data_IF_362333942346
#
_entry.id   IF_362333942346
#
_cell.length_a   1.000
_cell.length_b   1.000
_cell.length_c   1.000
_cell.angle_alpha   90.00
_cell.angle_beta   90.00
_cell.angle_gamma   90.00
#
_symmetry.space_group_name_H-M   'P 1'
#
loop_
_entity.id
_entity.type
_entity.pdbx_description
1 polymer ?
#
# COMPACT_ATOMS: atom_id res chain seq x y z
N UNK A 1 7.51 -12.00 -11.40
CA UNK A 1 7.07 -11.32 -10.49
C UNK A 1 5.80 -10.95 -11.46
N UNK A 2 4.69 -10.62 -11.33
CA UNK A 2 3.40 -9.98 -11.85
C UNK A 2 3.73 -8.38 -10.97
N UNK A 3 2.99 -7.11 -11.62
CA UNK A 3 3.58 -5.97 -11.50
C UNK A 3 1.53 -5.31 -11.83
N UNK A 4 1.00 -4.97 -10.66
CA UNK A 4 0.03 -4.64 -11.21
C UNK A 4 -0.14 -2.96 -10.68
N UNK A 5 -0.53 -2.37 -11.88
CA UNK A 5 -0.74 -0.60 -11.39
C UNK A 5 -2.02 -0.40 -11.41
N UNK A 6 -2.12 -0.16 -10.67
CA UNK A 6 -3.60 1.05 -10.13
C UNK A 6 -3.70 2.57 -10.67
N UNK A 7 -3.96 2.98 -11.50
CA UNK A 7 -3.71 4.97 -11.54
C UNK A 7 -4.81 5.16 -10.54
N UNK A 8 -4.25 6.40 -9.87
CA UNK A 8 -5.43 7.54 -9.45
C UNK A 8 -5.89 6.93 -8.32
N UNK A 9 -5.69 5.88 -7.78
CA UNK A 9 -5.94 5.38 -6.54
C UNK A 9 -6.59 6.28 -4.88
N UNK A 10 -7.84 6.45 -4.93
CA UNK A 10 -8.23 7.04 -4.01
C UNK A 10 -7.84 7.43 -2.31
N UNK A 11 -7.13 8.14 -2.21
CA UNK A 11 -6.30 8.24 -0.29
C UNK A 11 -7.95 9.10 0.47
N UNK A 12 -8.46 8.67 1.39
CA UNK A 12 -8.87 9.23 2.03
C UNK A 12 -8.24 10.63 2.52
N UNK A 13 -9.55 11.29 3.23
CA UNK A 13 -9.10 12.52 3.94
C UNK A 13 -7.90 12.42 5.07
N UNK A 14 -7.31 13.44 5.29
CA UNK A 14 -6.28 13.41 6.33
C UNK A 14 -4.43 13.31 5.31
N UNK A 15 -4.80 12.96 3.88
CA UNK A 15 -3.31 13.25 2.93
C UNK A 15 -3.37 14.10 2.26
N UNK A 16 -2.16 14.76 1.81
CA UNK A 16 -2.42 15.91 1.16
C UNK A 16 -2.56 16.27 -0.01
N UNK A 17 -2.66 14.51 -0.82
CA UNK A 17 -2.90 14.44 -2.18
C UNK A 17 -4.22 13.43 -2.09
N UNK A 18 -5.12 13.89 -3.06
CA UNK A 18 -6.81 12.77 -3.30
C UNK A 18 -6.26 11.85 -3.73
N UNK A 19 -5.55 11.60 -4.67
CA UNK A 19 -5.20 9.92 -5.59
C UNK A 19 -3.95 10.12 -5.52
N UNK A 20 -2.96 8.60 -5.93
CA UNK A 20 -2.00 8.43 -6.19
C UNK A 20 -2.24 6.95 -7.08
N UNK A 21 -1.08 6.45 -7.97
CA UNK A 21 -1.40 5.78 -8.26
C UNK A 21 -0.23 4.33 -7.47
N UNK A 22 -1.24 3.27 -7.05
CA UNK A 22 -0.98 2.26 -6.53
C UNK A 22 -0.15 1.23 -7.19
N UNK A 23 0.83 0.41 -7.09
CA UNK A 23 1.44 -0.48 -7.51
C UNK A 23 1.83 -1.46 -6.86
N UNK A 24 1.31 -2.38 -7.01
CA UNK A 24 1.51 -3.73 -6.47
C UNK A 24 2.47 -4.81 -6.74
N UNK A 25 3.29 -5.43 -6.41
CA UNK A 25 3.88 -6.34 -6.73
C UNK A 25 3.91 -7.99 -6.23
N UNK A 26 3.37 -8.89 -6.85
CA UNK A 26 2.91 -10.01 -6.90
C UNK A 26 4.15 -11.28 -6.82
N UNK A 27 4.25 -11.90 -6.08
CA UNK A 27 5.07 -12.98 -6.14
C UNK A 27 4.80 -14.03 -7.52
N UNK A 28 5.65 -14.98 -7.59
CA UNK A 28 5.32 -15.96 -8.63
C UNK A 28 4.43 -17.30 -7.13
N UNK A 29 2.99 -17.58 -7.75
CA UNK A 29 2.65 -18.40 -6.89
C UNK A 29 1.51 -17.67 -5.79
N UNK A 30 0.98 -16.27 -6.57
CA UNK A 30 0.01 -15.65 -5.25
C UNK A 30 -1.16 -16.30 -6.91
N UNK A 31 -2.67 -16.76 -6.06
CA UNK A 31 -3.13 -16.53 -4.47
C UNK A 31 -2.14 -17.13 -3.30
N UNK A 32 -2.19 -18.42 -3.73
CA UNK A 32 -1.39 -19.01 -2.76
C UNK A 32 -0.45 -18.58 -1.78
N UNK A 33 0.46 -17.78 -2.70
CA UNK A 33 1.90 -16.82 -1.50
C UNK A 33 1.05 -15.73 -1.20
N UNK A 34 1.29 -15.07 0.00
CA UNK A 34 0.62 -13.97 0.60
C UNK A 34 1.63 -12.59 -0.35
N UNK A 35 1.08 -11.84 -0.79
CA UNK A 35 1.48 -10.26 -1.00
C UNK A 35 2.03 -9.77 0.66
N UNK A 36 3.33 -8.84 0.27
CA UNK A 36 4.05 -8.29 0.97
C UNK A 36 4.11 -6.77 1.29
N UNK A 37 4.07 -5.77 0.24
CA UNK A 37 4.23 -4.55 0.11
C UNK A 37 3.40 -4.10 -1.16
N UNK A 38 3.06 -2.89 -0.98
CA UNK A 38 2.65 -2.19 -1.84
C UNK A 38 3.51 -0.42 -2.09
N UNK A 39 3.18 -0.11 -2.78
CA UNK A 39 4.23 1.00 -3.47
C UNK A 39 2.88 2.13 -4.06
N UNK A 40 3.42 3.78 -3.79
CA UNK A 40 2.79 5.04 -4.30
C UNK A 40 3.31 5.71 -5.07
N UNK A 41 3.08 5.92 -6.34
CA UNK A 41 3.71 7.24 -6.83
C UNK A 41 2.45 8.09 -7.59
N UNK A 42 2.78 9.71 -6.80
CA UNK A 42 3.68 10.15 -6.01
C UNK A 42 3.51 9.58 -4.65
N UNK A 43 4.83 10.35 -4.07
CA UNK A 43 4.95 9.75 -2.80
C UNK A 43 3.61 10.55 -2.06
N UNK A 44 3.03 10.01 -0.63
CA UNK A 44 2.19 10.04 -0.19
C UNK A 44 2.69 10.68 1.21
N UNK A 45 1.89 11.55 1.61
CA UNK A 45 2.35 12.30 2.65
C UNK A 45 0.78 12.56 3.65
N UNK A 46 0.94 12.86 4.83
CA UNK A 46 -0.31 13.66 5.73
C UNK A 46 -0.43 14.73 5.58
N UNK A 47 -1.39 15.68 5.10
CA UNK A 47 -1.50 17.39 5.47
C UNK A 47 -0.65 17.71 6.34
N UNK A 48 -1.42 17.21 7.73
CA UNK A 48 -0.64 17.75 8.71
C UNK A 48 0.84 17.74 9.21
N UNK A 49 1.34 17.02 8.24
CA UNK A 49 2.97 16.99 7.97
C UNK A 49 3.27 15.69 8.88
N UNK A 50 2.47 14.96 9.57
CA UNK A 50 3.15 13.45 10.41
C UNK A 50 3.88 12.65 9.47
N UNK A 51 4.83 12.13 10.16
CA UNK A 51 5.70 10.77 9.12
C UNK A 51 4.65 9.88 9.39
N UNK A 52 4.34 8.71 8.12
CA UNK A 52 3.73 7.56 8.13
C UNK A 52 4.78 6.65 8.22
N UNK A 53 4.87 5.59 9.38
CA UNK A 53 5.64 4.91 9.86
C UNK A 53 6.09 3.44 8.83
N UNK A 54 7.51 3.44 8.25
CA UNK A 54 7.79 2.36 7.46
C UNK A 54 7.56 2.37 6.34
N UNK A 55 7.62 4.44 5.92
CA UNK A 55 7.23 4.52 4.71
C UNK A 55 8.49 5.62 4.07
N UNK A 56 9.47 5.12 4.55
CA UNK A 56 10.67 6.38 4.59
C UNK A 56 11.50 5.89 3.50
N UNK A 57 11.50 4.31 2.59
CA UNK A 57 12.32 3.60 1.48
C UNK A 57 11.49 4.03 0.05
N UNK A 58 12.14 4.81 -0.69
CA UNK A 58 11.68 4.60 -2.28
C UNK A 58 12.62 3.60 -2.90
N UNK A 59 11.73 3.22 -3.92
CA UNK A 59 12.45 2.39 -4.97
C UNK A 59 11.67 2.37 -6.66
N UNK A 60 12.45 1.65 -7.55
CA UNK A 60 12.83 1.87 -8.64
C UNK A 60 12.28 1.28 -9.02
N UNK A 61 10.46 0.86 -9.69
CA UNK A 61 10.27 0.03 -10.26
C UNK A 61 9.52 0.14 -11.48
N UNK A 62 9.53 -0.33 -12.50
CA UNK A 62 8.88 0.25 -13.83
C UNK A 62 9.58 1.53 -14.53
N UNK A 63 10.54 2.02 -13.96
CA UNK A 63 11.50 2.92 -14.73
C UNK A 63 11.12 4.50 -13.76
N UNK A 64 9.89 3.88 -12.91
CA UNK A 64 9.52 5.07 -11.96
C UNK A 64 10.09 5.33 -10.73
N UNK A 65 10.14 5.76 -10.08
CA UNK A 65 10.37 6.05 -8.47
C UNK A 65 9.20 6.07 -7.79
N UNK A 66 9.00 4.82 -6.98
CA UNK A 66 7.66 4.96 -6.25
C UNK A 66 8.27 4.51 -4.66
N UNK A 67 7.78 5.42 -3.51
CA UNK A 67 7.64 5.37 -1.87
C UNK A 67 6.91 4.14 -1.57
N UNK A 68 7.79 3.21 -0.67
CA UNK A 68 7.49 1.76 -0.74
C UNK A 68 6.98 1.86 0.78
N UNK A 69 5.66 0.95 1.17
CA UNK A 69 5.03 0.79 2.24
C UNK A 69 5.07 -0.58 2.56
N UNK A 70 5.51 -0.93 4.09
CA UNK A 70 6.18 -1.95 4.08
C UNK A 70 4.81 -2.19 5.70
N UNK A 71 3.90 -3.09 5.25
CA UNK A 71 3.08 -3.34 5.99
C UNK A 71 2.98 -5.22 5.58
N UNK A 72 3.97 -5.80 6.77
CA UNK A 72 4.14 -7.10 6.64
C UNK A 72 3.10 -8.04 6.93
N UNK A 73 2.13 -9.04 6.74
CA UNK A 73 1.13 -9.72 7.08
C UNK A 73 1.44 -11.21 7.93
N UNK A 74 0.98 -10.55 9.02
CA UNK A 74 1.13 -11.97 10.10
C UNK A 74 1.00 -13.35 9.78
N UNK A 75 1.97 -14.60 9.85
CA UNK A 75 1.82 -15.89 10.00
C UNK A 75 -0.10 -16.15 10.02
N UNK A 76 -0.34 -16.57 8.91
CA UNK A 76 -1.76 -17.13 8.81
C UNK A 76 -2.62 -16.15 8.88
N UNK A 77 -2.35 -14.52 8.33
CA UNK A 77 -3.05 -13.28 8.04
C UNK A 77 -4.16 -13.93 6.74
N UNK A 78 -2.88 -14.31 5.59
CA UNK A 78 -3.15 -14.44 4.69
C UNK A 78 -3.66 -16.10 4.17
N UNK A 79 -4.67 -16.30 3.86
CA UNK A 79 -5.59 -17.82 3.41
C UNK A 79 -5.29 -17.81 2.02
N UNK A 80 -4.45 -18.85 1.70
CA UNK A 80 -4.75 -19.81 0.36
C UNK A 80 -6.35 -20.33 0.09
N UNK A 81 -6.63 -20.16 -1.03
CA UNK A 81 -7.86 -20.18 -1.21
C UNK A 81 -9.05 -19.44 -0.69
N UNK A 82 -8.73 -18.25 -0.17
CA UNK A 82 -9.90 -17.79 0.59
C UNK A 82 -9.79 -16.42 0.19
N UNK A 83 -8.61 -15.89 0.19
CA UNK A 83 -8.17 -14.28 -0.03
C UNK A 83 -8.18 -13.99 -1.31
N UNK A 84 -7.64 -12.82 -1.72
CA UNK A 84 -7.42 -12.71 -2.94
C UNK A 84 -7.19 -10.82 -3.32
N UNK A 85 -7.15 -10.45 -4.22
CA UNK A 85 -7.00 -9.37 -4.67
C UNK A 85 -7.54 -8.05 -4.45
N UNK A 86 -8.86 -8.50 -4.34
CA UNK A 86 -10.03 -7.61 -3.35
C UNK A 86 -9.39 -7.23 -1.65
N UNK A 87 -9.08 -8.77 -1.19
CA UNK A 87 -9.12 -8.43 0.00
C UNK A 87 -8.03 -7.99 0.60
N UNK A 88 -6.98 -7.91 -0.51
CA UNK A 88 -5.10 -7.11 0.11
C UNK A 88 -5.86 -5.65 -0.47
N UNK A 89 -6.96 -5.31 -1.29
CA UNK A 89 -7.16 -3.70 -1.57
C UNK A 89 -7.69 -3.59 -0.29
N UNK A 90 -8.89 -4.31 0.21
CA UNK A 90 -8.76 -3.79 1.47
C UNK A 90 -8.54 -3.17 2.51
N UNK A 91 -7.32 -4.50 2.69
CA UNK A 91 -6.01 -4.24 3.65
C UNK A 91 -5.68 -2.99 3.26
N UNK A 92 -5.19 -2.74 1.83
CA UNK A 92 -4.42 -1.34 1.89
C UNK A 92 -5.45 0.14 2.28
N UNK A 93 -6.79 -0.06 1.99
CA UNK A 93 -7.42 0.95 2.05
C UNK A 93 -7.47 1.23 3.68
N UNK A 94 -7.64 0.07 4.94
CA UNK A 94 -7.72 0.08 5.90
C UNK A 94 -6.48 0.26 6.48
N UNK A 95 -5.33 0.21 5.81
CA UNK A 95 -4.18 0.87 6.38
C UNK A 95 -3.79 2.53 6.10
N UNK A 96 -4.49 2.55 4.77
CA UNK A 96 -4.44 4.38 4.70
C UNK A 96 -5.61 4.88 5.61
N UNK A 97 -6.64 3.98 6.14
CA UNK A 97 -7.34 5.16 6.64
C UNK A 97 -6.82 5.06 8.19
N UNK A 98 -6.00 4.19 8.39
CA UNK A 98 -5.45 4.14 9.98
C UNK A 98 -4.50 5.55 9.88
N UNK A 99 -3.37 5.35 8.70
CA UNK A 99 -2.26 6.43 8.38
C UNK A 99 -2.95 7.68 8.90
N UNK A 100 -4.15 7.91 7.88
CA UNK A 100 -4.46 9.15 7.47
C UNK A 100 -4.86 10.02 9.02
N UNK A 101 -5.58 9.20 10.13
CA UNK A 101 -6.44 9.54 11.04
C UNK A 101 -5.03 10.34 11.51
N UNK A 102 -5.47 11.64 12.18
CA UNK A 102 -5.01 12.22 13.29
C UNK A 102 -5.20 11.59 14.69
N UNK A 103 -3.38 11.64 15.55
CA UNK A 103 -3.29 10.69 16.45
C UNK A 103 -3.79 11.24 17.19
N UNK A 104 -5.26 10.96 18.36
CA UNK A 104 -5.43 11.87 19.60
C UNK A 104 -4.18 12.09 20.52
N UNK A 105 -4.09 13.74 21.25
CA UNK A 105 -3.33 14.19 21.69
C UNK A 105 -2.81 13.65 22.85
#
# INVERSE_FOLDING_TARGET
MIAIVIPSFPLPNGFAATAADLLLRLAPGYPDMQPDMWWFAPAIRRADGQVIAATELQEVHLGRTWQRWSRHLNPGQWRSGIDSLESYLALVRKELEAAARARAA
#
